data_IF_671259643759
#
_entry.id   IF_671259643759
#
_cell.length_a   1.000
_cell.length_b   1.000
_cell.length_c   1.000
_cell.angle_alpha   90.00
_cell.angle_beta   90.00
_cell.angle_gamma   90.00
#
_symmetry.space_group_name_H-M   'P 1'
#
loop_
_entity.id
_entity.type
_entity.pdbx_description
1 polymer ?
#
# COMPACT_ATOMS: atom_id res chain seq x y z
N UNK A 1 -9.27 19.55 -7.59
CA UNK A 1 -8.83 18.50 -7.18
C UNK A 1 -9.73 18.00 -5.93
N UNK A 2 -10.11 16.86 -5.90
CA UNK A 2 -10.52 15.62 -5.52
C UNK A 2 -9.55 15.60 -4.42
N UNK A 3 -9.55 15.58 -2.83
CA UNK A 3 -8.39 15.72 -2.13
C UNK A 3 -7.80 14.71 -2.35
N UNK A 4 -6.43 14.48 -2.54
CA UNK A 4 -5.13 13.88 -3.26
C UNK A 4 -4.56 13.36 -1.79
N UNK A 5 -5.15 13.99 -0.37
CA UNK A 5 -4.72 13.62 0.88
C UNK A 5 -5.26 12.28 1.40
N UNK A 6 -6.83 11.99 0.94
CA UNK A 6 -7.59 10.77 1.18
C UNK A 6 -7.83 9.89 -0.07
N UNK A 7 -6.86 9.63 -0.86
CA UNK A 7 -6.72 8.85 -1.48
C UNK A 7 -5.48 7.94 -1.49
N UNK A 8 -5.65 6.61 -1.28
CA UNK A 8 -4.62 5.55 -0.32
C UNK A 8 -3.42 5.29 -1.53
N UNK A 9 -2.23 5.35 -1.01
CA UNK A 9 -1.14 5.15 -1.41
C UNK A 9 -1.02 4.54 -2.73
N UNK A 10 -1.82 3.23 -2.50
CA UNK A 10 -2.16 2.68 -3.93
C UNK A 10 -3.16 3.22 -5.08
N UNK A 11 -3.88 4.16 -4.59
CA UNK A 11 -4.59 4.31 -5.80
C UNK A 11 -3.68 5.74 -6.94
N UNK A 12 -2.86 6.64 -6.53
CA UNK A 12 -1.69 6.89 -7.35
C UNK A 12 -1.09 5.89 -7.97
N UNK A 13 -0.43 4.59 -7.34
CA UNK A 13 0.11 3.79 -8.23
C UNK A 13 -0.49 3.24 -9.30
N UNK A 14 -1.77 2.64 -8.98
CA UNK A 14 -3.03 1.90 -9.55
C UNK A 14 -3.39 3.29 -11.40
N UNK A 15 -3.38 4.30 -10.61
CA UNK A 15 -3.99 5.65 -11.66
C UNK A 15 -2.29 5.28 -12.70
N UNK A 16 -1.24 5.19 -12.09
CA UNK A 16 -0.12 4.90 -13.47
C UNK A 16 -0.02 4.21 -13.56
N UNK A 17 -0.37 2.16 -13.53
CA UNK A 17 -0.59 1.43 -14.19
C UNK A 17 -1.65 1.28 -15.30
N UNK A 18 -2.68 2.16 -14.62
CA UNK A 18 -3.64 2.54 -15.73
C UNK A 18 -3.87 2.95 -17.34
N UNK A 19 -2.70 4.31 -16.64
CA UNK A 19 -2.30 5.21 -17.90
C UNK A 19 -1.46 4.54 -18.31
N UNK A 20 0.08 3.85 -18.24
CA UNK A 20 0.71 3.49 -18.82
C UNK A 20 0.39 2.26 -19.62
N UNK A 21 -0.72 1.57 -19.13
CA UNK A 21 -1.48 0.39 -19.85
C UNK A 21 -1.92 0.96 -20.91
N UNK A 22 -2.76 2.21 -20.83
CA UNK A 22 -3.48 2.62 -21.98
C UNK A 22 -3.01 3.85 -22.28
N UNK A 23 -1.65 4.08 -21.98
CA UNK A 23 -1.34 4.91 -22.48
C UNK A 23 -1.83 5.58 -23.95
N UNK A 24 -1.51 4.96 -25.18
CA UNK A 24 -2.58 5.36 -26.48
C UNK A 24 -3.60 5.76 -26.58
N UNK A 25 -4.75 5.44 -25.50
CA UNK A 25 -6.11 5.82 -25.70
C UNK A 25 -6.38 6.78 -24.79
N UNK A 26 -5.42 7.27 -23.73
CA UNK A 26 -5.50 8.40 -23.05
C UNK A 26 -5.32 9.63 -24.03
N UNK A 27 -3.93 9.30 -24.82
CA UNK A 27 -3.74 10.12 -25.99
C UNK A 27 -5.04 10.70 -27.29
N UNK A 28 -5.81 9.29 -27.35
CA UNK A 28 -6.63 9.07 -28.37
C UNK A 28 -7.56 10.10 -27.52
N UNK A 29 -8.21 10.10 -26.40
CA UNK A 29 -9.26 10.37 -25.82
C UNK A 29 -8.70 12.15 -25.12
N UNK A 30 -8.11 12.79 -25.15
CA UNK A 30 -7.44 13.95 -24.41
C UNK A 30 -7.76 14.89 -26.46
N UNK A 31 -7.73 14.11 -27.24
CA UNK A 31 -7.89 14.83 -28.82
C UNK A 31 -9.06 14.54 -28.77
N UNK A 32 -10.49 13.59 -28.83
CA UNK A 32 -11.59 13.72 -29.23
C UNK A 32 -11.86 14.92 -27.89
N UNK A 33 -11.79 15.04 -26.75
CA UNK A 33 -12.47 15.62 -25.53
C UNK A 33 -11.82 16.80 -26.29
N UNK A 34 -10.95 17.55 -26.63
CA UNK A 34 -10.57 18.84 -27.82
C UNK A 34 -11.48 19.26 -28.94
N UNK A 35 -11.79 17.98 -29.35
CA UNK A 35 -12.65 18.22 -30.46
C UNK A 35 -13.93 18.33 -30.44
N UNK A 36 -14.65 17.99 -29.48
CA UNK A 36 -16.07 17.98 -28.79
C UNK A 36 -16.37 18.94 -27.93
N UNK A 37 -15.51 20.05 -27.90
CA UNK A 37 -15.93 21.56 -27.02
C UNK A 37 -16.72 22.06 -27.88
N UNK A 38 -17.82 22.89 -27.18
CA UNK A 38 -18.28 24.17 -28.28
C UNK A 38 -17.36 25.25 -28.62
N UNK A 39 -15.84 25.48 -28.26
CA UNK A 39 -14.39 26.22 -28.41
C UNK A 39 -13.39 24.79 -28.21
N UNK A 40 -12.68 24.38 -29.48
CA UNK A 40 -11.80 23.69 -29.88
C UNK A 40 -10.41 23.95 -28.84
N UNK A 41 -10.70 24.26 -27.66
CA UNK A 41 -9.39 24.69 -26.82
C UNK A 41 -9.33 23.72 -25.80
N UNK A 42 -7.72 23.13 -25.36
CA UNK A 42 -7.94 22.39 -23.49
C UNK A 42 -8.00 23.51 -22.76
N UNK A 43 -8.40 23.15 -21.89
CA UNK A 43 -8.25 23.83 -20.27
C UNK A 43 -6.97 23.86 -20.00
N UNK A 44 -6.38 24.75 -18.70
CA UNK A 44 -5.17 23.98 -18.42
C UNK A 44 -4.90 23.46 -17.93
N UNK A 45 -5.80 22.81 -17.06
CA UNK A 45 -5.85 21.40 -16.78
C UNK A 45 -5.00 20.13 -17.52
N UNK A 46 -5.92 20.42 -18.55
CA UNK A 46 -6.30 19.45 -19.68
C UNK A 46 -4.91 19.95 -20.21
N UNK A 47 -4.23 21.14 -20.90
CA UNK A 47 -3.12 20.88 -21.37
C UNK A 47 -2.05 20.15 -20.50
N UNK A 48 -2.09 20.67 -19.43
CA UNK A 48 -0.85 19.89 -18.04
C UNK A 48 -1.21 18.51 -18.27
N UNK A 49 -2.23 17.76 -18.44
CA UNK A 49 -2.06 16.12 -18.81
C UNK A 49 -1.97 16.07 -19.82
N UNK A 50 -2.09 16.40 -21.06
CA UNK A 50 -2.05 16.24 -22.15
C UNK A 50 -0.33 16.38 -22.54
N UNK A 51 0.55 17.40 -22.07
CA UNK A 51 2.03 17.52 -22.32
C UNK A 51 2.60 16.43 -21.05
N UNK A 52 2.38 16.15 -20.17
CA UNK A 52 2.51 14.81 -19.02
C UNK A 52 2.41 13.47 -19.83
N UNK A 53 1.35 13.46 -20.52
CA UNK A 53 1.08 11.79 -21.81
C UNK A 53 2.63 11.42 -22.57
N UNK A 54 3.32 12.90 -23.31
CA UNK A 54 4.37 13.00 -23.67
C UNK A 54 5.58 12.88 -23.32
N UNK A 55 5.48 13.87 -22.04
CA UNK A 55 6.82 14.02 -21.33
C UNK A 55 7.86 12.95 -20.83
N UNK A 56 8.76 12.42 -21.53
CA UNK A 56 9.56 11.23 -21.24
C UNK A 56 9.92 11.36 -19.88
N UNK A 57 10.41 12.01 -19.03
CA UNK A 57 10.61 12.03 -17.12
C UNK A 57 9.62 11.79 -16.46
N UNK A 58 8.09 12.43 -16.84
CA UNK A 58 7.12 11.75 -16.39
C UNK A 58 6.72 10.30 -16.41
N UNK A 59 6.59 9.82 -17.42
CA UNK A 59 6.75 8.53 -18.04
C UNK A 59 7.70 7.56 -17.21
N UNK A 60 8.90 7.90 -17.25
CA UNK A 60 9.62 7.31 -16.46
C UNK A 60 9.63 7.12 -14.92
N UNK A 61 9.31 8.38 -14.35
CA UNK A 61 8.39 8.13 -12.53
C UNK A 61 7.53 7.19 -12.76
N UNK A 62 6.52 7.01 -13.82
CA UNK A 62 5.46 6.36 -13.52
C UNK A 62 6.00 4.78 -14.10
N UNK A 63 6.95 4.44 -14.56
CA UNK A 63 7.04 3.39 -14.95
C UNK A 63 8.12 2.85 -13.43
N UNK A 64 8.49 3.45 -13.35
CA UNK A 64 9.38 3.64 -11.58
C UNK A 64 8.58 2.89 -10.66
N UNK A 65 7.40 3.92 -10.55
CA UNK A 65 6.36 3.70 -9.53
C UNK A 65 5.53 1.95 -9.43
N UNK A 66 5.33 1.60 -10.86
CA UNK A 66 4.58 0.67 -11.48
C UNK A 66 5.25 -0.59 -11.11
N UNK A 67 7.02 -0.77 -10.95
CA UNK A 67 7.99 -1.65 -10.60
C UNK A 67 8.23 -1.93 -9.38
N UNK A 68 8.31 -0.60 -8.75
CA UNK A 68 8.37 -0.83 -7.25
C UNK A 68 7.26 -1.40 -6.64
N UNK A 69 5.98 -1.16 -6.77
CA UNK A 69 4.84 -1.65 -6.62
C UNK A 69 4.30 -2.85 -6.75
N UNK A 70 5.05 -3.49 -8.18
CA UNK A 70 5.12 -4.67 -8.57
C UNK A 70 5.77 -5.92 -7.85
N UNK A 71 6.81 -5.30 -7.61
CA UNK A 71 7.97 -5.92 -6.69
C UNK A 71 8.02 -6.21 -4.87
N UNK A 72 7.65 -4.94 -4.58
CA UNK A 72 7.80 -4.91 -2.93
C UNK A 72 6.31 -4.56 -2.57
N UNK A 73 5.59 -3.11 -3.12
CA UNK A 73 4.61 -2.56 -2.79
C UNK A 73 3.05 -3.51 -2.31
N UNK A 74 2.82 -4.25 -3.56
CA UNK A 74 1.59 -5.43 -3.63
C UNK A 74 2.27 -6.06 -2.72
N UNK A 75 3.51 -7.29 -2.71
CA UNK A 75 3.59 -8.46 -1.76
C UNK A 75 3.70 -7.82 -0.78
N UNK A 76 3.99 -6.63 -0.39
CA UNK A 76 3.53 -6.34 1.05
C UNK A 76 2.83 -6.25 1.64
N UNK A 77 1.57 -5.83 1.16
CA UNK A 77 -0.43 -5.07 1.60
C UNK A 77 -0.71 -7.38 2.15
N UNK A 78 -0.34 -7.66 1.11
CA UNK A 78 -0.55 -9.16 1.04
C UNK A 78 -0.30 -9.92 2.22
N UNK A 79 1.05 -9.63 3.04
CA UNK A 79 1.68 -10.30 3.93
C UNK A 79 1.26 -9.69 5.10
N UNK A 80 1.11 -8.36 4.69
CA UNK A 80 0.16 -7.97 6.30
C UNK A 80 -1.17 -8.10 6.61
N UNK A 81 -1.95 -8.52 5.90
CA UNK A 81 -3.28 -8.92 6.27
C UNK A 81 -3.75 -9.80 6.92
N UNK A 82 -4.22 -9.63 8.08
CA UNK A 82 -4.59 -10.07 9.03
C UNK A 82 -3.20 -10.75 9.94
N UNK A 83 -2.36 -10.07 10.08
CA UNK A 83 -1.38 -10.14 10.85
C UNK A 83 -1.04 -9.09 12.02
N UNK A 84 -0.62 -9.66 12.99
CA UNK A 84 -0.34 -8.86 14.26
C UNK A 84 1.03 -7.56 13.97
N UNK A 85 0.90 -6.32 14.06
CA UNK A 85 1.75 -5.21 13.60
C UNK A 85 3.12 -5.79 14.06
N UNK A 86 3.17 -5.97 15.48
CA UNK A 86 4.59 -6.80 16.02
C UNK A 86 5.04 -7.78 15.54
N UNK A 87 4.89 -8.39 14.57
CA UNK A 87 5.11 -9.57 14.17
C UNK A 87 5.66 -9.68 12.50
N UNK A 88 5.51 -7.99 11.96
CA UNK A 88 6.16 -7.91 10.85
C UNK A 88 7.71 -7.51 10.69
N UNK A 89 8.32 -7.60 11.76
CA UNK A 89 10.13 -7.51 11.93
C UNK A 89 10.75 -8.22 10.70
N UNK A 90 10.17 -9.77 10.34
CA UNK A 90 10.83 -10.68 9.72
C UNK A 90 10.55 -10.03 8.19
N UNK A 91 9.64 -9.24 8.09
CA UNK A 91 9.12 -9.15 6.71
C UNK A 91 9.72 -7.57 6.46
N UNK A 92 10.11 -6.74 7.39
CA UNK A 92 10.30 -5.47 6.96
C UNK A 92 11.73 -5.70 6.76
N UNK A 93 12.77 -6.98 7.13
CA UNK A 93 14.05 -6.93 7.21
C UNK A 93 14.23 -7.51 5.33
N UNK A 94 13.34 -8.87 4.95
CA UNK A 94 13.14 -9.32 3.57
C UNK A 94 12.90 -7.98 2.67
N UNK A 95 12.40 -7.44 3.07
CA UNK A 95 12.16 -6.26 2.04
C UNK A 95 12.88 -5.25 2.07
N UNK A 96 14.22 -5.18 2.91
CA UNK A 96 14.96 -4.06 2.60
C UNK A 96 16.04 -4.82 2.05
N UNK A 97 16.08 -6.60 2.31
CA UNK A 97 17.50 -7.31 1.76
C UNK A 97 16.91 -7.49 0.14
N UNK A 98 15.66 -7.40 0.04
CA UNK A 98 14.97 -7.57 -1.78
C UNK A 98 15.57 -6.29 -2.28
N UNK A 99 15.26 -5.04 -1.43
CA UNK A 99 15.66 -3.39 -1.87
C UNK A 99 17.07 -4.00 -2.60
N UNK A 100 18.03 -4.13 -1.76
CA UNK A 100 19.65 -4.29 -2.14
C UNK A 100 19.95 -5.06 -3.28
N UNK A 101 19.08 -6.56 -3.55
CA UNK A 101 18.97 -6.85 -4.63
C UNK A 101 18.76 -6.00 -5.75
N UNK A 102 17.46 -5.17 -6.00
CA UNK A 102 17.16 -4.85 -6.84
C UNK A 102 18.06 -3.38 -7.31
N UNK A 103 18.38 -3.01 -6.40
CA UNK A 103 19.67 -1.48 -6.16
C UNK A 103 20.92 -1.88 -7.16
N UNK A 104 21.30 -3.21 -6.82
CA UNK A 104 22.65 -4.03 -7.07
C UNK A 104 22.62 -4.62 -8.77
N UNK A 105 21.26 -5.17 -9.16
CA UNK A 105 20.57 -5.38 -10.17
C UNK A 105 19.54 -4.96 -10.65
N UNK A 106 19.33 -3.86 -11.11
CA UNK A 106 18.01 -3.04 -11.82
C UNK A 106 17.40 -4.00 -13.15
N UNK A 107 18.13 -4.96 -13.80
CA UNK A 107 17.90 -5.75 -14.82
C UNK A 107 16.60 -6.79 -14.22
N UNK A 108 16.97 -7.00 -13.04
CA UNK A 108 15.87 -8.10 -12.67
C UNK A 108 13.87 -7.55 -12.73
N UNK A 109 14.37 -6.09 -13.06
CA UNK A 109 12.91 -5.46 -13.03
C UNK A 109 12.50 -4.42 -14.33
N UNK A 110 14.13 -4.52 -15.06
CA UNK A 110 13.82 -3.48 -16.71
C UNK A 110 14.06 -4.66 -17.57
N UNK A 111 14.18 -5.92 -17.40
CA UNK A 111 15.00 -6.79 -18.69
C UNK A 111 13.56 -7.22 -19.38
N UNK A 112 14.20 -7.72 -20.84
CA UNK A 112 12.68 -7.93 -21.50
C UNK A 112 12.16 -9.47 -20.78
N UNK A 113 13.14 -10.39 -20.45
CA UNK A 113 12.79 -11.42 -19.69
C UNK A 113 13.04 -11.20 -18.12
N UNK A 114 12.51 -9.95 -17.62
CA UNK A 114 12.17 -9.92 -16.02
C UNK A 114 10.70 -11.04 -15.81
N UNK A 115 11.45 -11.64 -14.77
CA UNK A 115 10.80 -12.65 -14.23
C UNK A 115 10.16 -12.11 -12.99
N UNK A 116 8.84 -12.35 -12.22
CA UNK A 116 8.41 -12.25 -11.01
C UNK A 116 9.24 -13.38 -10.36
N UNK A 117 9.86 -14.22 -10.40
CA UNK A 117 10.48 -15.23 -9.51
C UNK A 117 12.19 -14.92 -8.78
N UNK A 118 12.37 -13.20 -9.75
CA UNK A 118 13.66 -12.99 -9.03
C UNK A 118 13.40 -11.64 -8.90
N UNK A 119 12.44 -10.89 -9.40
CA UNK A 119 12.37 -9.51 -9.26
C UNK A 119 11.21 -9.14 -8.57
N UNK A 120 9.92 -10.04 -7.95
CA UNK A 120 9.05 -9.97 -6.61
C UNK A 120 9.69 -10.36 -5.69
N UNK A 121 9.03 -9.53 -4.38
CA UNK A 121 9.76 -9.81 -2.94
C UNK A 121 9.10 -11.43 -2.38
N UNK A 122 7.88 -11.69 -3.40
CA UNK A 122 6.98 -13.36 -2.81
C UNK A 122 7.37 -14.01 -3.87
N UNK A 123 7.92 -13.73 -4.50
CA UNK A 123 8.38 -14.71 -6.03
C UNK A 123 6.93 -15.09 -6.95
N UNK A 124 5.76 -14.32 -6.17
CA UNK A 124 4.61 -14.85 -7.02
C UNK A 124 4.83 -13.71 -8.39
N UNK A 125 3.41 -14.33 -8.74
CA UNK A 125 3.05 -13.16 -10.37
C UNK A 125 2.78 -12.06 -10.20
N UNK A 126 3.27 -10.91 -10.82
CA UNK A 126 2.96 -9.40 -10.87
C UNK A 126 1.41 -9.71 -10.76
N UNK A 127 0.97 -8.67 -9.58
CA UNK A 127 -0.75 -8.25 -9.49
C UNK A 127 -1.19 -7.73 -10.82
N UNK A 128 -0.25 -7.03 -11.37
CA UNK A 128 -0.75 -6.45 -12.80
C UNK A 128 0.43 -6.69 -14.23
N UNK A 129 0.29 -7.80 -14.64
CA UNK A 129 0.94 -8.50 -15.89
C UNK A 129 0.56 -7.19 -17.06
N UNK A 130 -0.60 -6.72 -16.78
CA UNK A 130 -0.76 -5.57 -18.74
C UNK A 130 0.13 -4.36 -18.17
N UNK A 131 -0.11 -3.84 -16.83
CA UNK A 131 1.36 -2.76 -16.65
C UNK A 131 2.37 -3.29 -17.22
N UNK A 132 2.98 -4.00 -16.00
CA UNK A 132 4.43 -4.64 -16.38
C UNK A 132 4.29 -5.11 -17.37
N UNK A 133 4.22 -5.13 -18.54
CA UNK A 133 4.28 -5.48 -20.15
C UNK A 133 4.34 -4.09 -20.65
N UNK A 134 2.88 -3.46 -20.12
CA UNK A 134 3.63 -1.93 -21.18
C UNK A 134 4.77 -1.17 -20.44
N UNK A 135 5.07 -1.02 -19.28
CA UNK A 135 6.05 -0.34 -18.72
C UNK A 135 7.19 -1.46 -19.48
N UNK A 136 7.36 -2.35 -19.65
CA UNK A 136 8.79 -3.20 -20.06
C UNK A 136 8.79 -2.41 -21.61
N UNK A 137 6.94 -2.88 -22.72
CA UNK A 137 7.55 -2.20 -23.87
C UNK A 137 7.87 -0.76 -23.76
N UNK A 138 7.30 0.39 -22.64
CA UNK A 138 7.57 1.50 -23.08
C UNK A 138 9.60 1.74 -22.91
N UNK A 139 10.08 0.96 -22.17
CA UNK A 139 11.54 1.22 -21.87
C UNK A 139 12.16 1.86 -22.91
N UNK A 140 12.37 1.13 -24.28
CA UNK A 140 13.18 1.46 -25.35
C UNK A 140 13.02 2.91 -25.93
N UNK A 141 11.95 3.62 -25.54
CA UNK A 141 11.48 5.00 -26.22
C UNK A 141 11.67 5.88 -24.70
N UNK A 142 12.27 5.13 -23.61
CA UNK A 142 12.60 5.98 -22.64
C UNK A 142 14.28 5.96 -22.31
N UNK A 143 14.69 7.28 -21.97
CA UNK A 143 16.19 7.59 -21.43
C UNK A 143 16.25 7.34 -20.05
N UNK A 144 17.57 7.35 -19.48
CA UNK A 144 17.95 7.54 -17.86
C UNK A 144 17.13 6.31 -16.95
N UNK A 145 16.10 4.96 -17.17
CA UNK A 145 15.15 4.46 -16.34
C UNK A 145 16.17 4.51 -15.35
N UNK A 146 16.99 3.61 -15.55
CA UNK A 146 18.18 3.36 -14.59
C UNK A 146 18.38 4.46 -13.54
N UNK A 147 18.77 5.50 -13.59
CA UNK A 147 19.48 6.79 -13.32
C UNK A 147 18.27 7.17 -12.39
N UNK A 148 16.90 7.03 -12.62
CA UNK A 148 15.52 7.13 -11.91
C UNK A 148 15.39 5.93 -10.88
N UNK A 149 15.59 4.91 -11.26
CA UNK A 149 14.87 3.57 -10.99
C UNK A 149 16.00 3.86 -9.31
N UNK A 150 17.17 3.24 -9.62
CA UNK A 150 17.96 3.24 -8.69
C UNK A 150 18.16 4.02 -7.60
N UNK A 151 18.01 5.35 -7.61
CA UNK A 151 17.26 6.31 -6.32
C UNK A 151 16.11 6.35 -5.94
N UNK A 152 15.62 6.12 -6.88
CA UNK A 152 14.06 6.04 -6.48
C UNK A 152 14.36 4.34 -5.19
N UNK A 153 14.88 3.26 -5.60
CA UNK A 153 14.99 2.22 -4.93
C UNK A 153 16.12 2.49 -3.76
N UNK A 154 17.03 3.38 -3.42
CA UNK A 154 17.81 3.79 -2.38
C UNK A 154 17.52 4.61 -1.49
N UNK A 155 16.18 5.41 -2.05
CA UNK A 155 15.31 6.44 -1.25
C UNK A 155 14.41 5.12 -0.68
N UNK A 156 13.48 4.77 -1.21
CA UNK A 156 12.67 3.64 -0.55
C UNK A 156 13.49 2.73 0.55
N UNK A 157 14.04 2.16 0.67
CA UNK A 157 15.16 1.43 1.40
C UNK A 157 15.77 2.37 2.47
N UNK A 158 16.43 3.43 2.47
CA UNK A 158 16.24 4.58 3.19
C UNK A 158 15.53 4.75 4.07
N UNK A 159 13.98 4.87 3.59
CA UNK A 159 12.62 5.11 4.42
C UNK A 159 12.02 4.02 5.04
N UNK A 160 12.56 2.81 4.34
CA UNK A 160 12.23 1.36 5.16
C UNK A 160 13.19 0.80 6.50
N UNK A 161 14.32 1.15 5.97
CA UNK A 161 15.33 1.12 7.50
C UNK A 161 14.59 2.26 8.37
N UNK A 162 14.32 3.58 8.44
CA UNK A 162 14.15 4.33 9.25
C UNK A 162 12.52 3.78 9.33
N UNK A 163 11.53 3.42 9.19
CA UNK A 163 9.91 2.94 9.12
C UNK A 163 10.39 1.84 10.36
N UNK A 164 11.51 0.79 10.23
CA UNK A 164 11.53 -0.55 10.81
C UNK A 164 12.14 -0.43 11.66
N UNK A 165 13.02 0.52 11.75
CA UNK A 165 13.63 1.08 13.46
C UNK A 165 13.67 0.42 14.59
N UNK A 166 11.99 0.08 14.96
CA UNK A 166 12.01 -0.28 16.49
C UNK A 166 11.08 -1.77 16.42
N UNK A 167 11.84 -2.95 15.29
CA UNK A 167 11.81 -3.74 15.22
C UNK A 167 13.44 -4.53 15.18
N UNK A 168 14.60 -3.50 15.24
CA UNK A 168 15.92 -4.18 15.00
C UNK A 168 16.10 -4.83 16.13
N UNK A 169 17.09 -5.87 16.16
CA UNK A 169 17.57 -6.62 17.33
C UNK A 169 17.88 -6.31 18.67
N UNK A 170 17.36 -6.97 19.54
CA UNK A 170 17.74 -6.18 20.74
C UNK A 170 17.33 -4.80 21.19
N UNK A 171 15.48 -4.55 20.44
CA UNK A 171 14.42 -3.70 20.41
C UNK A 171 13.86 -3.96 21.27
N UNK A 172 12.48 -3.41 22.37
CA UNK A 172 11.74 -3.87 22.67
C UNK A 172 10.56 -4.74 21.96
N UNK A 173 10.52 -4.30 20.69
CA UNK A 173 9.48 -5.47 20.01
C UNK A 173 10.06 -7.06 19.77
N UNK A 174 11.85 -7.02 19.58
CA UNK A 174 12.16 -8.19 19.41
C UNK A 174 12.55 -8.92 21.10
N UNK A 175 12.67 -8.22 21.70
CA UNK A 175 12.89 -9.20 23.08
C UNK A 175 11.70 -9.05 23.55
N UNK A 176 10.12 -9.05 23.15
CA UNK A 176 8.90 -9.30 23.36
C UNK A 176 8.64 -10.61 23.05
N UNK A 177 8.26 -11.33 24.14
CA UNK A 177 7.73 -13.18 24.40
C UNK A 177 6.73 -13.40 23.22
N UNK A 178 6.65 -14.33 22.66
CA UNK A 178 5.36 -14.03 21.17
C UNK A 178 3.99 -14.55 22.48
N UNK A 179 3.51 -14.27 23.39
CA UNK A 179 2.64 -13.93 24.69
C UNK A 179 2.25 -12.60 24.91
N UNK A 180 3.34 -11.91 25.07
CA UNK A 180 3.05 -10.27 24.93
C UNK A 180 2.50 -9.72 23.82
N UNK A 181 3.32 -9.95 22.19
CA UNK A 181 2.98 -9.82 21.17
C UNK A 181 1.47 -9.96 20.96
N UNK A 182 1.29 -11.49 21.27
CA UNK A 182 -0.47 -11.48 21.15
C UNK A 182 -1.50 -10.84 22.41
N UNK A 183 -0.87 -10.68 23.36
CA UNK A 183 -1.83 -9.72 24.36
C UNK A 183 -1.29 -8.57 23.82
N UNK A 184 -0.50 -7.69 23.22
CA UNK A 184 -0.58 -6.30 22.56
C UNK A 184 -1.51 -6.35 21.11
N UNK A 185 -1.70 -7.15 20.77
CA UNK A 185 -2.40 -7.51 19.52
C UNK A 185 -2.81 -5.93 19.15
N UNK A 186 -1.83 -5.58 17.81
CA UNK A 186 -3.12 -4.74 16.82
C UNK A 186 -2.88 -5.03 15.30
N UNK A 187 -3.31 -4.38 14.49
CA UNK A 187 -3.56 -4.97 13.03
C UNK A 187 -2.44 -4.17 12.19
N UNK A 188 -1.38 -4.98 11.65
CA UNK A 188 -0.38 -4.58 10.72
C UNK A 188 -0.74 -3.29 9.89
N UNK A 189 -1.86 -3.08 9.43
CA UNK A 189 -2.32 -1.90 8.36
C UNK A 189 -2.39 -1.05 9.08
N UNK A 190 -1.73 0.51 8.76
CA UNK A 190 -2.31 1.93 9.39
C UNK A 190 -3.94 2.03 8.96
N UNK A 191 -4.07 1.72 7.56
CA UNK A 191 -5.61 2.06 7.43
C UNK A 191 -6.97 1.31 8.44
N UNK A 192 -6.32 -0.08 8.51
CA UNK A 192 -7.51 0.02 10.13
C UNK A 192 -7.10 0.75 11.41
N UNK A 193 -5.96 0.81 11.69
CA UNK A 193 -5.78 1.45 12.81
C UNK A 193 -5.65 2.97 12.92
N UNK A 194 -6.11 3.76 11.86
CA UNK A 194 -6.61 5.04 11.72
C UNK A 194 -8.18 4.59 12.02
N UNK A 195 -8.41 4.32 10.82
CA UNK A 195 -9.96 3.91 11.05
C UNK A 195 -10.69 3.72 12.71
N UNK A 196 -9.93 2.91 13.54
CA UNK A 196 -10.39 2.63 14.45
C UNK A 196 -10.09 4.30 15.18
N UNK A 197 -9.07 5.19 14.77
CA UNK A 197 -9.33 5.88 16.05
C UNK A 197 -9.57 7.23 15.46
N UNK A 198 -10.45 6.70 13.98
CA UNK A 198 -11.63 8.11 13.84
C UNK A 198 -12.81 7.49 14.18
N UNK A 199 -12.86 6.28 14.45
CA UNK A 199 -14.16 5.45 14.96
C UNK A 199 -14.27 5.99 16.38
N UNK A 200 -12.90 6.07 17.28
CA UNK A 200 -13.30 6.78 18.75
C UNK A 200 -13.39 8.17 18.73
N UNK A 201 -13.12 8.91 17.94
CA UNK A 201 -13.20 10.12 17.84
C UNK A 201 -14.83 10.59 17.67
N UNK A 202 -15.41 9.90 16.30
CA UNK A 202 -16.60 10.14 16.44
C UNK A 202 -17.46 10.08 17.77
N UNK A 203 -17.35 8.17 18.17
CA UNK A 203 -17.53 7.91 19.32
C UNK A 203 -18.07 9.14 20.68
N UNK A 204 -16.63 9.31 20.66
CA UNK A 204 -16.59 10.66 21.71
C UNK A 204 -16.89 11.49 21.39
N UNK A 205 -17.27 12.24 20.59
CA UNK A 205 -17.83 13.54 20.25
C UNK A 205 -19.56 13.03 20.31
N UNK A 206 -20.01 11.68 19.90
CA UNK A 206 -21.31 11.47 20.30
C UNK A 206 -21.88 11.48 21.79
N UNK A 207 -20.65 10.59 22.70
CA UNK A 207 -21.02 10.24 23.85
C UNK A 207 -19.62 10.88 24.70
N UNK A 208 -19.51 12.10 24.68
CA UNK A 208 -18.76 12.54 25.77
C UNK A 208 -17.96 12.20 27.34
N UNK A 209 -18.98 11.87 27.66
CA UNK A 209 -18.98 11.67 29.29
C UNK A 209 -18.79 9.95 29.44
N UNK A 210 -18.77 9.36 28.13
CA UNK A 210 -17.87 7.83 27.71
C UNK A 210 -16.62 7.99 28.65
N UNK A 211 -16.27 7.01 29.13
CA UNK A 211 -14.74 6.70 29.40
C UNK A 211 -14.09 6.24 28.39
N UNK A 212 -12.56 6.02 28.34
CA UNK A 212 -11.90 5.44 27.51
C UNK A 212 -12.41 3.89 27.81
N UNK A 213 -12.20 3.17 29.04
CA UNK A 213 -12.66 2.24 29.31
C UNK A 213 -13.64 1.72 28.78
N UNK A 214 -15.11 2.57 29.24
CA UNK A 214 -16.13 1.94 28.40
C UNK A 214 -16.02 2.21 27.08
N UNK A 215 -15.47 2.90 26.34
CA UNK A 215 -15.04 2.68 24.83
C UNK A 215 -14.33 1.33 24.49
N UNK A 216 -13.31 1.40 25.27
CA UNK A 216 -12.39 -0.28 24.93
C UNK A 216 -12.93 -1.16 25.33
N UNK A 217 -13.90 -1.86 26.07
CA UNK A 217 -15.00 -2.63 26.54
C UNK A 217 -16.41 -2.96 25.32
N UNK A 218 -17.16 -1.87 25.23
CA UNK A 218 -18.11 -1.81 23.75
C UNK A 218 -17.13 -2.00 22.28
N UNK A 219 -15.88 -2.04 21.91
CA UNK A 219 -15.12 -2.15 20.94
C UNK A 219 -14.81 -3.10 20.83
N UNK A 220 -13.80 -3.68 22.06
CA UNK A 220 -13.57 -5.19 22.32
C UNK A 220 -14.87 -6.38 22.16
N UNK A 221 -15.91 -6.09 22.80
CA UNK A 221 -17.19 -6.79 22.40
C UNK A 221 -17.91 -7.11 21.17
N UNK A 222 -17.20 -5.64 20.93
CA UNK A 222 -17.79 -6.18 19.38
C UNK A 222 -16.91 -7.08 18.08
N UNK A 223 -15.63 -6.12 18.60
CA UNK A 223 -14.60 -7.00 17.51
C UNK A 223 -14.25 -8.31 17.77
N UNK A 224 -14.51 -9.09 19.11
CA UNK A 224 -14.43 -10.32 19.40
C UNK A 224 -15.60 -11.38 19.36
N UNK A 225 -16.41 -10.50 18.91
CA UNK A 225 -17.99 -11.21 18.53
C UNK A 225 -18.29 -11.83 20.00
N UNK A 226 -18.19 -10.86 20.57
CA UNK A 226 -18.37 -11.41 22.46
C UNK A 226 -20.42 -12.47 22.49
N UNK A 227 -20.92 -11.41 22.26
CA UNK A 227 -21.99 -11.69 22.22
C UNK A 227 -22.57 -13.37 21.07
N UNK A 228 -21.96 -13.73 19.77
CA UNK A 228 -21.94 -15.28 19.72
C UNK A 228 -21.25 -16.12 20.02
N UNK A 229 -19.92 -15.89 20.76
CA UNK A 229 -19.41 -16.80 21.77
C UNK A 229 -20.38 -16.83 23.12
N UNK A 230 -20.79 -15.96 23.67
CA UNK A 230 -21.77 -16.03 24.65
C UNK A 230 -22.94 -16.84 24.23
N UNK A 231 -23.56 -16.93 23.27
CA UNK A 231 -24.70 -17.37 22.84
C UNK A 231 -24.63 -19.06 22.62
N UNK A 232 -23.73 -19.23 22.16
CA UNK A 232 -23.03 -20.64 21.87
C UNK A 232 -22.66 -21.26 23.28
N UNK A 233 -22.29 -20.26 24.32
CA UNK A 233 -21.56 -21.30 25.79
C UNK A 233 -22.26 -21.00 26.89
N UNK A 234 -23.58 -20.16 26.68
CA UNK A 234 -24.21 -19.34 27.94
C UNK A 234 -25.77 -20.47 27.56
N UNK A 235 -25.88 -21.27 29.14
CA UNK A 235 -26.37 -22.21 28.80
C UNK A 235 -28.08 -22.00 29.76
N UNK A 236 -29.36 -22.46 30.01
CA UNK A 236 -29.63 -22.23 31.12
C UNK A 236 -29.67 -22.37 32.27
N UNK A 237 -28.43 -23.27 32.34
CA UNK A 237 -28.08 -23.00 34.22
C UNK A 237 -26.83 -22.02 34.72
N UNK A 238 -26.76 -20.81 33.68
CA UNK A 238 -25.55 -20.27 33.70
C UNK A 238 -26.39 -18.87 34.27
N UNK A 239 -27.40 -18.72 33.98
CA UNK A 239 -28.40 -17.17 34.29
C UNK A 239 -28.76 -17.26 36.20
N UNK A 240 -27.91 -18.10 37.01
CA UNK A 240 -28.05 -17.92 37.91
C UNK A 240 -26.66 -17.08 38.70
N UNK A 241 -25.93 -16.88 37.68
CA UNK A 241 -24.70 -16.41 38.09
C UNK A 241 -24.78 -14.84 37.45
N UNK A 242 -25.97 -14.39 36.71
CA UNK A 242 -25.71 -13.22 36.42
C UNK A 242 -27.05 -12.05 36.88
N UNK A 243 -27.92 -12.82 37.77
CA UNK A 243 -28.39 -11.81 38.80
C UNK A 243 -28.18 -11.99 40.04
#
# INVERSE_FOLDING_TARGET
FPRTHNSCFSSSVLAAAELITHLEFYIDLMNIIEFSKSSPALTNVENNLWSALWDPPTLVELVVVIFYYQAIGHPCVWWTENTNALDLGPLHAEVCDHLHVLINDPLLLTATDASHVTGSLDEQSWEDLAAMKAALELLPTLQHVHEILIPFLQGALTTWVRFSAEFAPGGLIDEATATKRQLAWMPSTNNANESMLGSYHVHIQNKPSMTLHQYNAEAMYRQNDTQVSIDVVFEVPDYQYIM
#
